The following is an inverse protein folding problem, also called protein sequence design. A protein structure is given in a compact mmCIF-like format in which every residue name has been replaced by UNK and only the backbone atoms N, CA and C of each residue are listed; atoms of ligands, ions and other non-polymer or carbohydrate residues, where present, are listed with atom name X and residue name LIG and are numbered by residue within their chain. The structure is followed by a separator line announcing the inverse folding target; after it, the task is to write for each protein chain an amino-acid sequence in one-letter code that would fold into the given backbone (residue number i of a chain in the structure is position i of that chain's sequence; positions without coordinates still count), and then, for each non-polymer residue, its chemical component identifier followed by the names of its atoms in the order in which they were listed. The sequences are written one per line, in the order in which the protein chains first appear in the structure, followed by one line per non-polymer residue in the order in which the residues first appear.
data_IF_274494919347
#
_entry.id   IF_274494919347
#
_cell.length_a   1.000
_cell.length_b   1.000
_cell.length_c   1.000
_cell.angle_alpha   90.00
_cell.angle_beta   90.00
_cell.angle_gamma   90.00
#
_symmetry.space_group_name_H-M   'P 1'
#
loop_
_entity.id
_entity.type
_entity.pdbx_description
1 polymer ?
#
# COMPACT_ATOMS: atom_id res chain seq x y z
N UNK A 1 -24.70 -45.07 -35.87
CA UNK A 1 -24.63 -43.93 -36.69
C UNK A 1 -23.89 -42.70 -36.04
N UNK A 2 -22.76 -42.51 -36.28
CA UNK A 2 -22.40 -41.01 -36.21
C UNK A 2 -22.84 -40.67 -34.40
N UNK A 3 -22.09 -40.48 -33.44
CA UNK A 3 -20.86 -39.68 -33.76
C UNK A 3 -21.04 -38.27 -32.83
N UNK A 4 -21.07 -38.38 -31.42
CA UNK A 4 -19.73 -38.23 -30.77
C UNK A 4 -19.68 -36.69 -30.54
N UNK A 5 -19.36 -36.10 -28.96
CA UNK A 5 -18.25 -35.62 -28.25
C UNK A 5 -19.14 -34.55 -27.46
N UNK A 6 -18.59 -34.29 -25.87
CA UNK A 6 -18.09 -33.80 -25.28
C UNK A 6 -18.39 -32.48 -25.68
N UNK A 7 -18.60 -31.27 -24.66
CA UNK A 7 -18.10 -31.61 -23.16
C UNK A 7 -17.87 -29.93 -22.22
N UNK A 8 -17.92 -29.42 -21.29
CA UNK A 8 -17.68 -28.88 -20.67
C UNK A 8 -17.24 -27.19 -21.41
N UNK A 9 -18.16 -26.64 -20.59
CA UNK A 9 -17.66 -24.61 -21.01
C UNK A 9 -17.39 -24.01 -19.76
N UNK A 10 -15.55 -24.18 -19.55
CA UNK A 10 -15.22 -23.64 -18.52
C UNK A 10 -14.63 -22.26 -19.53
N UNK A 11 -15.08 -21.04 -18.75
CA UNK A 11 -14.48 -19.74 -19.38
C UNK A 11 -13.32 -19.60 -18.78
N UNK A 12 -12.25 -19.89 -20.09
CA UNK A 12 -11.02 -19.15 -20.35
C UNK A 12 -10.74 -17.61 -20.49
N UNK A 13 -10.18 -16.87 -20.27
CA UNK A 13 -8.71 -16.64 -20.01
C UNK A 13 -7.98 -15.64 -19.11
N UNK A 14 -7.09 -15.55 -18.55
CA UNK A 14 -6.42 -15.13 -17.77
C UNK A 14 -5.21 -14.30 -18.84
N UNK A 15 -4.72 -12.85 -18.79
CA UNK A 15 -4.06 -12.56 -19.80
C UNK A 15 -2.84 -12.83 -19.47
N UNK A 16 -1.74 -13.08 -20.35
CA UNK A 16 -0.16 -13.88 -20.01
C UNK A 16 0.90 -12.61 -19.76
N UNK A 17 1.92 -12.92 -18.90
CA UNK A 17 2.85 -12.39 -18.45
C UNK A 17 3.99 -11.70 -19.72
N UNK A 18 4.13 -10.66 -19.50
CA UNK A 18 4.76 -9.72 -20.38
C UNK A 18 6.34 -10.24 -19.87
N UNK A 19 6.21 -10.59 -21.35
CA UNK A 19 7.60 -11.27 -21.19
C UNK A 19 9.10 -10.18 -21.56
N UNK A 20 9.90 -10.25 -20.64
CA UNK A 20 11.26 -9.20 -20.69
C UNK A 20 12.19 -9.11 -21.68
N UNK A 21 11.93 -8.03 -22.04
CA UNK A 21 12.69 -8.02 -23.54
C UNK A 21 14.65 -7.74 -23.41
N UNK A 22 15.38 -8.39 -23.47
CA UNK A 22 16.51 -8.53 -23.59
C UNK A 22 17.25 -9.03 -25.01
N UNK A 23 18.59 -8.51 -25.36
CA UNK A 23 18.89 -7.91 -26.89
C UNK A 23 19.41 -8.97 -27.94
N UNK A 24 18.80 -8.39 -29.21
CA UNK A 24 19.28 -9.44 -30.14
C UNK A 24 20.72 -8.25 -30.75
N UNK A 25 21.62 -9.13 -30.72
CA UNK A 25 23.16 -9.16 -31.72
C UNK A 25 22.71 -8.97 -32.98
N UNK A 26 22.93 -8.17 -34.54
CA UNK A 26 22.74 -8.63 -35.67
C UNK A 26 24.46 -9.34 -36.21
N UNK A 27 24.43 -10.20 -36.66
CA UNK A 27 25.52 -11.20 -37.48
C UNK A 27 25.62 -10.23 -38.63
N UNK A 28 26.85 -10.07 -38.72
CA UNK A 28 27.40 -9.69 -40.01
C UNK A 28 28.53 -10.75 -40.43
N UNK A 29 28.05 -11.27 -41.57
CA UNK A 29 28.51 -12.13 -42.49
C UNK A 29 29.64 -11.84 -43.48
N UNK A 30 30.71 -12.17 -43.16
CA UNK A 30 32.13 -12.52 -44.24
C UNK A 30 32.35 -11.57 -45.49
N UNK A 31 33.70 -11.04 -45.42
CA UNK A 31 34.48 -11.41 -46.52
C UNK A 31 35.71 -11.74 -46.39
N UNK A 32 36.67 -12.65 -46.67
CA UNK A 32 38.08 -12.96 -46.43
C UNK A 32 38.66 -11.96 -47.85
N UNK A 33 39.90 -12.00 -47.34
CA UNK A 33 40.68 -12.75 -47.22
C UNK A 33 42.84 -12.58 -46.80
N UNK A 34 43.37 -13.62 -45.97
CA UNK A 34 45.17 -13.38 -45.84
C UNK A 34 46.10 -13.17 -45.22
N UNK A 35 47.43 -13.56 -45.18
CA UNK A 35 47.98 -13.85 -44.26
C UNK A 35 48.75 -14.10 -42.70
N UNK A 36 48.91 -15.46 -42.72
CA UNK A 36 49.96 -15.99 -42.10
C UNK A 36 50.80 -15.20 -41.13
N UNK A 37 50.77 -15.76 -39.74
CA UNK A 37 52.19 -15.98 -38.99
C UNK A 37 51.91 -15.79 -37.53
N UNK A 38 52.60 -17.13 -37.30
CA UNK A 38 52.89 -17.91 -35.39
C UNK A 38 52.99 -16.73 -34.46
N UNK A 39 52.38 -16.90 -32.88
CA UNK A 39 53.24 -17.51 -32.23
C UNK A 39 52.42 -17.31 -30.48
N UNK A 40 53.21 -17.92 -30.08
CA UNK A 40 53.13 -18.05 -28.78
C UNK A 40 52.43 -16.83 -27.10
N UNK A 41 52.19 -17.48 -26.29
CA UNK A 41 51.57 -16.97 -25.18
C UNK A 41 52.56 -16.31 -24.35
N UNK A 42 52.12 -16.04 -23.14
CA UNK A 42 51.97 -16.47 -21.91
C UNK A 42 50.77 -15.26 -20.90
N UNK A 43 50.93 -16.14 -19.85
CA UNK A 43 49.96 -15.11 -18.69
C UNK A 43 50.04 -13.99 -18.05
N UNK A 44 49.59 -13.25 -17.15
CA UNK A 44 49.26 -12.22 -16.42
C UNK A 44 48.84 -12.22 -14.85
N UNK A 45 49.16 -12.91 -13.79
CA UNK A 45 48.62 -12.19 -12.84
C UNK A 45 47.39 -11.43 -12.37
N UNK A 46 46.89 -12.55 -11.64
CA UNK A 46 46.08 -11.52 -10.34
C UNK A 46 45.52 -9.95 -10.37
N UNK A 47 43.91 -9.78 -9.95
CA UNK A 47 44.39 -8.85 -9.11
C UNK A 47 42.74 -8.69 -8.79
N UNK A 48 42.61 -8.39 -7.23
CA UNK A 48 41.92 -7.93 -6.69
C UNK A 48 40.19 -8.90 -5.85
N UNK A 49 40.64 -9.38 -4.79
CA UNK A 49 40.41 -9.66 -3.64
C UNK A 49 38.78 -8.36 -3.44
N UNK A 50 37.55 -8.90 -3.76
CA UNK A 50 36.12 -8.00 -3.41
C UNK A 50 36.27 -7.47 -2.21
N UNK A 51 36.53 -6.50 -1.73
CA UNK A 51 36.83 -6.25 0.10
C UNK A 51 35.49 -6.07 0.19
N UNK A 52 34.94 -6.99 0.97
CA UNK A 52 33.57 -7.32 1.67
C UNK A 52 32.91 -5.79 2.30
N UNK A 53 32.35 -6.02 1.87
CA UNK A 53 31.14 -4.28 2.55
C UNK A 53 30.76 -5.02 4.12
N UNK A 54 31.43 -3.67 4.95
CA UNK A 54 31.33 -3.44 6.01
C UNK A 54 30.20 -3.49 6.43
N UNK A 55 29.69 -4.83 7.34
CA UNK A 55 28.39 -5.16 7.26
C UNK A 55 27.77 -3.29 8.25
N UNK A 56 26.56 -2.69 7.78
CA UNK A 56 26.02 -1.98 8.06
C UNK A 56 25.54 -2.18 9.61
N UNK A 57 25.80 -1.14 10.55
CA UNK A 57 25.14 -1.48 11.79
C UNK A 57 24.11 -0.84 12.15
N UNK A 58 23.16 -2.03 12.19
CA UNK A 58 21.94 -1.84 12.37
C UNK A 58 21.49 -0.58 13.23
N UNK A 59 20.93 0.47 12.82
CA UNK A 59 20.43 1.35 13.72
C UNK A 59 19.30 0.82 15.18
N UNK A 60 19.42 1.18 16.01
CA UNK A 60 18.27 0.65 16.96
C UNK A 60 17.19 1.36 16.88
N UNK A 61 17.08 2.38 16.19
CA UNK A 61 16.11 4.10 15.87
C UNK A 61 15.37 3.35 14.56
N UNK A 62 14.50 3.88 14.21
CA UNK A 62 13.64 3.53 13.71
C UNK A 62 12.95 4.80 13.20
N UNK A 63 13.58 5.54 11.47
CA UNK A 63 13.55 6.87 10.70
C UNK A 63 12.56 6.16 9.88
N UNK A 64 11.83 7.42 9.53
CA UNK A 64 11.13 7.39 8.25
C UNK A 64 9.63 6.74 8.17
N UNK A 65 9.02 6.94 7.05
CA UNK A 65 7.74 7.00 6.70
C UNK A 65 7.25 5.35 7.34
N UNK A 66 8.11 4.68 7.39
CA UNK A 66 7.91 2.73 7.80
C UNK A 66 8.43 2.76 9.30
N UNK A 67 8.54 3.11 10.21
CA UNK A 67 9.30 3.39 11.08
C UNK A 67 8.48 2.36 12.10
N UNK A 68 7.17 2.97 12.47
CA UNK A 68 6.44 1.93 13.35
C UNK A 68 5.88 0.54 13.01
N UNK A 69 6.45 0.49 11.57
CA UNK A 69 5.98 -1.18 10.87
C UNK A 69 7.48 -1.45 10.88
N UNK A 70 8.84 -1.01 10.90
CA UNK A 70 9.28 -1.92 11.74
C UNK A 70 9.69 -2.06 12.59
N UNK A 71 9.40 -0.94 13.65
CA UNK A 71 9.47 -1.35 15.20
C UNK A 71 8.43 -3.10 15.71
N UNK A 72 6.74 -2.57 14.94
CA UNK A 72 6.01 -3.98 15.32
C UNK A 72 6.37 -4.59 14.56
N UNK A 73 7.12 -5.20 13.47
CA UNK A 73 7.85 -6.19 12.59
C UNK A 73 9.29 -6.65 13.90
N UNK A 74 9.70 -5.88 14.34
CA UNK A 74 11.07 -5.96 15.24
C UNK A 74 11.90 -5.66 14.69
N UNK A 75 12.15 -5.41 13.47
CA UNK A 75 13.49 -5.18 13.01
C UNK A 75 14.11 -4.35 13.50
N UNK A 76 13.68 -3.29 14.13
CA UNK A 76 14.14 -2.07 15.48
C UNK A 76 13.39 -1.96 16.72
N UNK A 77 13.94 -1.85 17.54
CA UNK A 77 13.47 -1.47 19.35
C UNK A 77 12.79 -0.41 19.33
N UNK A 78 12.47 0.60 18.81
CA UNK A 78 12.27 2.30 18.98
C UNK A 78 12.13 2.89 17.87
N UNK A 79 10.75 3.83 18.01
CA UNK A 79 10.97 5.05 16.88
C UNK A 79 11.40 5.86 17.50
N UNK A 80 12.16 7.18 16.51
CA UNK A 80 12.21 8.65 16.93
C UNK A 80 11.71 9.29 17.82
N UNK A 81 10.05 8.89 18.08
CA UNK A 81 9.56 9.39 19.34
C UNK A 81 9.13 8.45 20.16
N UNK A 82 10.39 7.06 20.58
CA UNK A 82 10.54 6.84 21.90
C UNK A 82 9.48 5.74 21.57
N UNK A 83 8.52 5.24 20.78
CA UNK A 83 7.51 4.61 20.59
C UNK A 83 8.11 2.85 20.44
N UNK A 84 8.16 1.97 21.33
CA UNK A 84 8.33 0.57 21.50
C UNK A 84 7.31 -0.41 20.95
N UNK A 85 7.45 -1.59 20.45
CA UNK A 85 6.37 -2.08 20.14
C UNK A 85 5.22 -2.42 20.81
N UNK A 86 5.17 -2.49 21.83
CA UNK A 86 3.85 -2.67 22.97
C UNK A 86 3.51 -1.45 23.03
N UNK A 87 3.44 -0.19 22.58
CA UNK A 87 3.14 1.22 22.55
C UNK A 87 2.38 0.98 21.23
N UNK A 88 2.72 0.27 20.32
CA UNK A 88 1.68 -0.09 18.66
C UNK A 88 0.44 -0.95 18.62
N UNK A 89 -0.16 -0.36 18.10
CA UNK A 89 -1.68 -0.71 17.71
C UNK A 89 -1.97 -1.10 16.04
N UNK A 90 -2.61 -2.03 15.77
CA UNK A 90 -3.06 -1.71 14.46
C UNK A 90 -4.20 -1.40 14.04
N UNK A 91 -4.95 -0.57 13.69
CA UNK A 91 -6.30 0.21 13.17
C UNK A 91 -7.12 -1.05 12.50
N UNK A 92 -7.91 -1.20 12.17
CA UNK A 92 -9.32 -1.78 11.05
C UNK A 92 -8.31 -1.78 10.08
N UNK A 93 -8.35 0.07 9.61
CA UNK A 93 -7.78 0.26 8.48
C UNK A 93 -6.20 -0.19 8.01
N UNK A 94 -5.61 -1.27 9.07
CA UNK A 94 -3.83 -1.58 8.79
C UNK A 94 -2.90 -0.75 9.49
N UNK A 95 -3.37 0.58 9.43
CA UNK A 95 -2.54 1.81 9.98
C UNK A 95 -1.94 0.76 11.73
N UNK A 96 -0.52 1.86 11.49
CA UNK A 96 -0.17 1.74 13.33
C UNK A 96 -0.04 2.83 13.76
N UNK A 97 -0.86 2.72 14.70
CA UNK A 97 -1.11 3.71 15.79
C UNK A 97 -0.33 3.52 16.69
N UNK A 98 -0.23 4.65 17.90
CA UNK A 98 0.05 4.43 19.25
C UNK A 98 -0.68 3.80 20.08
N UNK A 99 -1.05 2.94 20.72
CA UNK A 99 -2.26 2.35 21.76
C UNK A 99 -2.69 3.80 22.12
N UNK A 100 -1.84 4.63 22.73
CA UNK A 100 -2.82 6.29 23.82
C UNK A 100 -3.31 6.90 22.22
N UNK A 101 -3.30 6.78 21.41
CA UNK A 101 -3.60 7.84 20.49
C UNK A 101 -5.15 6.68 20.22
N UNK A 102 -5.31 5.89 19.51
CA UNK A 102 -6.34 4.88 19.69
C UNK A 102 -7.32 5.34 20.48
N UNK A 103 -6.36 5.10 21.96
CA UNK A 103 -7.44 4.94 23.35
C UNK A 103 -8.24 6.35 23.09
N UNK A 104 -7.53 7.73 23.30
CA UNK A 104 -7.93 8.83 23.08
C UNK A 104 -8.53 8.96 22.02
N UNK A 105 -8.54 8.44 20.67
CA UNK A 105 -9.88 8.52 20.02
C UNK A 105 -11.27 7.60 20.19
N UNK A 106 -11.11 6.47 21.11
CA UNK A 106 -12.29 5.95 21.07
C UNK A 106 -13.23 6.67 22.54
N UNK A 107 -11.99 7.50 23.54
CA UNK A 107 -12.68 8.46 24.33
C UNK A 107 -13.76 9.41 23.52
N UNK A 108 -12.83 9.81 23.12
CA UNK A 108 -13.94 10.91 22.17
C UNK A 108 -14.79 10.24 21.62
N UNK A 109 -14.86 9.17 20.62
CA UNK A 109 -16.00 8.87 20.49
C UNK A 109 -17.12 8.32 21.59
N UNK A 110 -17.11 7.85 22.35
CA UNK A 110 -18.03 7.11 23.27
C UNK A 110 -17.73 7.81 24.31
N UNK A 111 -17.38 8.42 24.84
CA UNK A 111 -17.48 9.22 26.74
C UNK A 111 -17.92 10.42 26.33
N UNK A 112 -17.06 11.38 25.01
CA UNK A 112 -17.67 12.48 24.70
C UNK A 112 -18.99 12.73 23.71
N UNK A 113 -19.37 11.85 23.45
CA UNK A 113 -20.52 11.65 22.21
C UNK A 113 -20.94 12.47 21.06
N UNK A 114 -20.45 13.30 21.10
CA UNK A 114 -21.04 14.93 20.15
C UNK A 114 -20.67 13.84 18.95
N UNK A 115 -19.72 14.00 18.38
CA UNK A 115 -19.73 13.03 17.21
C UNK A 115 -20.66 11.72 16.84
N UNK A 116 -20.52 11.43 17.71
CA UNK A 116 -21.81 10.31 17.43
C UNK A 116 -23.33 10.25 17.24
N UNK A 117 -23.90 11.05 18.52
CA UNK A 117 -24.58 12.08 18.07
C UNK A 117 -24.92 12.61 16.92
N UNK A 118 -23.92 13.74 16.66
CA UNK A 118 -23.90 14.03 14.92
C UNK A 118 -24.38 13.45 14.09
N UNK A 119 -23.56 12.57 13.88
CA UNK A 119 -23.65 11.75 13.06
C UNK A 119 -25.17 10.15 12.61
N UNK A 120 -25.64 10.38 13.84
CA UNK A 120 -26.78 9.52 14.00
C UNK A 120 -28.30 10.49 14.14
N UNK A 121 -28.13 12.28 14.27
CA UNK A 121 -28.75 12.76 13.66
C UNK A 121 -29.35 12.95 12.30
N UNK A 122 -27.67 13.37 11.47
CA UNK A 122 -27.44 13.57 10.44
C UNK A 122 -28.08 11.77 9.64
N UNK A 123 -28.18 10.52 9.84
CA UNK A 123 -28.77 9.44 9.12
C UNK A 123 -30.51 9.82 9.27
N UNK A 124 -30.90 10.23 10.54
CA UNK A 124 -32.55 9.89 10.88
C UNK A 124 -33.08 11.24 9.74
N UNK A 125 -32.05 12.35 10.10
CA UNK A 125 -32.83 13.43 9.34
C UNK A 125 -32.17 12.98 7.26
N UNK A 126 -31.48 12.02 7.15
CA UNK A 126 -31.71 11.93 5.48
C UNK A 126 -32.79 10.66 5.39
N UNK A 127 -32.70 10.16 6.36
CA UNK A 127 -33.91 8.73 5.84
C UNK A 127 -35.57 9.52 6.27
N UNK A 128 -35.73 10.51 6.90
CA UNK A 128 -36.46 11.16 7.41
C UNK A 128 -36.63 12.25 6.24
N UNK A 129 -35.58 12.62 5.03
CA UNK A 129 -36.39 13.21 4.05
C UNK A 129 -36.13 12.34 2.56
N UNK A 130 -35.42 11.18 2.72
CA UNK A 130 -35.96 10.26 1.22
C UNK A 130 -34.63 10.70 0.53
N UNK A 131 -33.57 11.45 1.49
CA UNK A 131 -32.47 11.84 0.00
C UNK A 131 -31.36 10.43 0.15
N UNK A 132 -31.40 10.27 -1.52
CA UNK A 132 -30.69 9.68 -1.99
C UNK A 132 -29.06 9.99 -2.27
N UNK A 133 -28.05 9.50 -2.94
CA UNK A 133 -26.66 10.11 -3.36
C UNK A 133 -26.26 11.09 -2.17
N UNK A 134 -25.15 11.92 -3.20
CA UNK A 134 -24.57 13.02 -2.30
C UNK A 134 -25.03 14.15 -2.50
N UNK A 135 -25.42 14.85 -0.94
CA UNK A 135 -26.37 15.76 -0.55
C UNK A 135 -25.12 16.82 0.78
N UNK A 136 -24.38 18.09 0.23
CA UNK A 136 -23.92 18.37 0.98
C UNK A 136 -24.62 19.22 2.18
N UNK A 137 -23.81 18.81 3.68
CA UNK A 137 -25.13 19.21 4.56
C UNK A 137 -24.47 20.96 4.96
N UNK A 138 -25.73 22.07 4.80
CA UNK A 138 -25.35 22.72 5.08
C UNK A 138 -24.76 23.61 3.52
N UNK A 139 -25.34 22.92 2.48
CA UNK A 139 -24.60 23.59 0.67
C UNK A 139 -25.38 24.50 0.22
N UNK A 140 -25.13 24.89 -0.91
CA UNK A 140 -26.06 25.93 -1.71
C UNK A 140 -27.57 25.64 -1.93
N UNK A 141 -27.64 24.02 -2.24
CA UNK A 141 -28.30 23.57 -2.55
C UNK A 141 -29.59 23.16 -0.99
N UNK A 142 -31.26 23.76 -1.88
CA UNK A 142 -32.14 23.67 -1.02
C UNK A 142 -32.49 22.42 0.04
N UNK A 143 -32.28 20.86 -0.60
CA UNK A 143 -31.83 19.90 0.10
C UNK A 143 -30.56 20.04 1.50
N UNK A 144 -29.85 20.36 0.76
CA UNK A 144 -28.72 20.55 1.86
C UNK A 144 -28.84 21.41 3.16
N UNK A 145 -29.47 22.40 2.85
CA UNK A 145 -29.93 23.18 3.92
C UNK A 145 -30.78 22.88 4.92
N UNK A 146 -32.01 22.15 4.60
CA UNK A 146 -33.70 21.28 4.93
C UNK A 146 -32.64 20.14 6.10
N UNK A 147 -31.34 19.67 5.33
CA UNK A 147 -30.76 18.64 6.32
C UNK A 147 -30.29 19.00 7.61
N UNK A 148 -29.39 20.18 7.29
CA UNK A 148 -28.49 20.58 8.37
C UNK A 148 -29.46 21.34 9.76
N UNK A 149 -31.03 21.74 9.02
CA UNK A 149 -31.51 22.61 9.83
C UNK A 149 -32.36 21.35 10.76
N UNK A 150 -32.48 20.26 10.03
CA UNK A 150 -33.02 18.86 10.74
C UNK A 150 -32.16 18.01 11.53
N UNK A 151 -31.11 18.07 11.24
CA UNK A 151 -29.93 17.66 11.59
C UNK A 151 -30.08 18.33 12.98
N UNK A 152 -29.44 19.52 12.93
CA UNK A 152 -29.65 20.51 14.32
C UNK A 152 -30.37 20.39 15.35
N UNK A 153 -31.81 20.70 14.52
CA UNK A 153 -33.23 20.36 15.49
C UNK A 153 -32.99 18.83 16.14
N UNK A 154 -32.36 17.77 15.74
CA UNK A 154 -32.41 16.88 16.66
C UNK A 154 -31.19 16.13 17.51
N UNK A 155 -30.19 17.37 17.25
CA UNK A 155 -29.20 17.14 18.48
C UNK A 155 -29.08 18.18 19.73
N UNK A 156 -30.10 19.59 19.09
CA UNK A 156 -30.78 20.17 20.51
C UNK A 156 -31.75 20.14 21.23
N UNK A 157 -32.35 18.59 20.97
CA UNK A 157 -33.24 17.74 21.55
C UNK A 157 -32.76 16.93 22.89
#
# INVERSE_FOLDING_TARGET
FGSSLFGSGAPASRPPPILRRSPATLPFAMALPTKRAAMKAPATKAMKAMKGAKAKRVTKIARGKRAKSLVFRGAKEKTVGGLTKDGIVRNSLGKLVSKKQSANARRRYVEDGRFKAWIDACKAARTALGLSGFVAVGGKSAAGRALYAKAKASLAR
#
